data_IF_980550747314
#
_entry.id   IF_980550747314
#
_cell.length_a   1.000
_cell.length_b   1.000
_cell.length_c   1.000
_cell.angle_alpha   90.00
_cell.angle_beta   90.00
_cell.angle_gamma   90.00
#
_symmetry.space_group_name_H-M   'P 1'
#
loop_
_entity.id
_entity.type
_entity.pdbx_description
1 polymer ?
#
# COMPACT_ATOMS: atom_id res chain seq x y z
N UNK A 1 -23.35 -1.36 27.00
CA UNK A 1 -22.22 -1.07 27.45
C UNK A 1 -21.15 -0.42 26.27
N UNK A 2 -20.91 0.89 26.16
CA UNK A 2 -19.94 1.48 25.13
C UNK A 2 -18.89 1.13 25.31
N UNK A 3 -18.11 -0.08 24.68
CA UNK A 3 -16.56 -0.23 24.41
C UNK A 3 -16.44 0.49 23.82
N UNK A 4 -16.09 2.23 23.76
CA UNK A 4 -15.30 2.84 22.76
C UNK A 4 -13.98 1.86 22.83
N UNK A 5 -13.69 0.93 21.62
CA UNK A 5 -12.29 0.50 21.25
C UNK A 5 -11.57 1.30 21.04
N UNK A 6 -10.62 1.85 22.29
CA UNK A 6 -9.59 2.50 22.03
C UNK A 6 -8.32 2.05 20.66
N UNK A 7 -8.36 3.05 19.71
CA UNK A 7 -7.60 2.31 18.57
C UNK A 7 -6.19 2.15 19.68
N UNK A 8 -5.57 0.73 18.96
CA UNK A 8 -4.36 0.45 19.56
C UNK A 8 -2.98 1.28 18.92
N UNK A 9 -2.52 1.89 19.63
CA UNK A 9 -1.60 2.56 19.23
C UNK A 9 -0.10 1.87 18.55
N UNK A 10 0.43 1.62 17.32
CA UNK A 10 1.24 0.90 16.46
C UNK A 10 3.04 1.60 16.53
N UNK A 11 3.22 2.37 17.09
CA UNK A 11 4.54 3.22 16.93
C UNK A 11 5.64 2.54 17.51
N UNK A 12 5.52 1.44 18.58
CA UNK A 12 6.38 0.76 19.15
C UNK A 12 6.89 -0.14 18.32
N UNK A 13 6.07 -0.90 16.96
CA UNK A 13 6.00 -2.57 16.86
C UNK A 13 6.83 -2.20 15.25
N UNK A 14 7.51 -3.03 14.95
CA UNK A 14 8.19 -2.52 13.59
C UNK A 14 6.93 -3.50 12.15
N UNK A 15 6.81 -2.48 11.07
CA UNK A 15 6.17 -3.15 10.18
C UNK A 15 6.51 -3.64 8.95
N UNK A 16 6.04 -4.73 8.38
CA UNK A 16 6.58 -5.40 7.50
C UNK A 16 5.73 -4.83 6.04
N UNK A 17 5.91 -4.53 4.74
CA UNK A 17 5.37 -4.04 4.11
C UNK A 17 5.94 -5.37 2.53
N UNK A 18 4.70 -6.13 2.26
CA UNK A 18 4.61 -7.00 1.28
C UNK A 18 4.16 -6.29 -0.36
N UNK A 19 5.06 -6.03 -0.71
CA UNK A 19 4.88 -5.62 -2.12
C UNK A 19 5.04 -6.93 -3.10
N UNK A 20 4.72 -6.84 -4.29
CA UNK A 20 4.80 -8.05 -5.39
C UNK A 20 3.96 -7.48 -6.36
N UNK A 21 3.79 -8.27 -7.40
CA UNK A 21 3.07 -8.07 -8.48
C UNK A 21 1.70 -9.36 -8.45
N UNK A 22 0.86 -8.98 -8.90
CA UNK A 22 -0.36 -9.85 -9.37
C UNK A 22 0.49 -11.17 -9.74
N UNK A 23 -0.41 -12.24 -9.64
CA UNK A 23 0.24 -13.59 -9.57
C UNK A 23 1.85 -14.14 -9.59
N UNK A 24 2.55 -13.18 -8.06
CA UNK A 24 3.63 -13.61 -8.12
C UNK A 24 3.96 -14.51 -6.50
N UNK A 25 2.46 -14.69 -6.02
CA UNK A 25 2.56 -15.38 -5.19
C UNK A 25 2.88 -14.21 -3.46
N UNK A 26 2.13 -13.52 -3.82
CA UNK A 26 2.17 -12.69 -2.44
C UNK A 26 0.79 -12.81 -1.53
N UNK A 27 -0.17 -14.02 -2.35
CA UNK A 27 -0.99 -13.67 -1.49
C UNK A 27 -0.82 -15.37 -0.37
N UNK A 28 -0.41 -16.05 -0.93
CA UNK A 28 0.12 -17.06 -0.12
C UNK A 28 1.44 -16.49 1.10
N UNK A 29 2.53 -15.92 1.10
CA UNK A 29 3.12 -15.36 1.60
C UNK A 29 1.92 -14.86 3.39
N UNK A 30 1.52 -13.81 2.46
CA UNK A 30 0.72 -12.79 3.21
C UNK A 30 -0.69 -13.70 3.92
N UNK A 31 -0.81 -14.69 3.74
CA UNK A 31 -1.57 -16.25 4.26
C UNK A 31 -0.89 -16.64 5.04
N UNK A 32 0.43 -17.28 4.86
CA UNK A 32 1.08 -17.64 5.66
C UNK A 32 1.53 -16.78 7.27
N UNK A 33 1.80 -15.15 7.08
CA UNK A 33 1.73 -14.38 7.86
C UNK A 33 0.75 -13.69 8.71
N UNK A 34 -0.58 -14.02 8.04
CA UNK A 34 -1.40 -13.72 8.97
C UNK A 34 -1.98 -15.12 9.63
N UNK A 35 -1.13 -16.03 9.31
CA UNK A 35 -1.67 -17.18 10.44
C UNK A 35 -0.49 -17.46 11.38
N UNK A 36 0.62 -16.70 11.46
CA UNK A 36 1.57 -16.37 12.80
C UNK A 36 0.79 -15.65 14.25
N UNK A 37 -0.01 -16.03 14.79
CA UNK A 37 -0.11 -15.30 16.20
C UNK A 37 0.51 -14.47 16.34
N UNK A 38 1.91 -14.39 16.66
CA UNK A 38 2.12 -12.74 17.10
C UNK A 38 2.34 -11.63 15.62
N UNK A 39 1.66 -11.99 14.42
CA UNK A 39 1.68 -10.85 13.68
C UNK A 39 0.72 -10.48 12.81
N UNK A 40 -0.07 -9.19 13.45
CA UNK A 40 -1.58 -8.74 12.70
C UNK A 40 -1.12 -8.03 11.37
N UNK A 41 -1.92 -9.19 10.43
CA UNK A 41 -1.82 -8.65 9.18
C UNK A 41 -2.69 -8.39 8.10
N UNK A 42 -2.60 -7.52 7.43
CA UNK A 42 -3.76 -7.60 6.40
C UNK A 42 -3.47 -7.41 4.73
N UNK A 43 -4.33 -7.76 3.94
CA UNK A 43 -3.77 -8.02 2.88
C UNK A 43 -4.92 -6.95 1.86
N UNK A 44 -4.72 -6.20 0.54
CA UNK A 44 -5.39 -5.59 -0.39
C UNK A 44 -6.26 -4.27 0.34
N UNK A 45 -5.60 -3.80 1.73
CA UNK A 45 -6.17 -3.03 2.26
C UNK A 45 -6.47 -1.85 1.97
N UNK A 46 -5.22 -0.94 2.26
CA UNK A 46 -5.22 0.57 1.39
C UNK A 46 -4.45 0.87 0.38
N UNK A 47 -4.91 -0.07 -0.49
CA UNK A 47 -4.66 0.26 -1.89
C UNK A 47 -5.44 1.48 -2.62
N UNK A 48 -6.25 2.16 -2.30
CA UNK A 48 -6.82 3.03 -2.79
C UNK A 48 -5.99 4.46 -2.39
N UNK A 49 -5.68 4.45 -1.02
CA UNK A 49 -4.49 5.70 -0.59
C UNK A 49 -3.62 5.50 -1.11
N UNK A 50 -3.00 5.11 -1.39
CA UNK A 50 -1.79 5.09 -2.31
C UNK A 50 -1.99 5.10 -3.64
N UNK A 51 -3.29 5.21 -4.30
CA UNK A 51 -3.36 5.70 -4.98
C UNK A 51 -3.69 7.31 -5.06
N UNK A 52 -4.69 7.84 -4.08
CA UNK A 52 -4.84 9.22 -4.30
C UNK A 52 -3.51 9.69 -3.88
N UNK A 53 -2.29 9.68 -2.83
CA UNK A 53 -1.01 9.74 -2.61
C UNK A 53 -0.23 9.83 -3.68
N UNK A 54 -0.31 8.83 -4.71
CA UNK A 54 0.28 8.92 -6.39
C UNK A 54 0.00 9.83 -7.06
N UNK A 55 -1.38 10.24 -7.21
CA UNK A 55 -2.20 11.12 -7.95
C UNK A 55 -1.66 12.60 -7.18
N UNK A 56 -1.30 12.75 -5.53
CA UNK A 56 -0.94 13.95 -5.33
C UNK A 56 0.44 14.30 -5.96
N UNK A 57 0.81 13.41 -5.72
CA UNK A 57 2.76 14.07 -6.15
C UNK A 57 2.75 13.87 -7.20
N UNK A 58 2.30 13.49 -7.78
CA UNK A 58 1.76 13.99 -9.59
C UNK A 58 1.32 14.99 -10.09
N UNK A 59 0.44 15.73 -9.11
CA UNK A 59 -0.08 17.24 -9.41
C UNK A 59 0.71 17.85 -8.80
N UNK A 60 1.63 17.70 -7.71
CA UNK A 60 2.60 18.93 -7.02
C UNK A 60 3.75 18.98 -8.29
N UNK A 61 4.18 18.39 -9.39
CA UNK A 61 4.85 18.06 -9.99
C UNK A 61 4.70 18.98 -11.12
N UNK A 62 3.36 19.27 -11.47
CA UNK A 62 2.92 19.64 -12.72
C UNK A 62 2.60 18.78 -14.26
N UNK A 63 2.78 17.15 -13.97
CA UNK A 63 2.43 16.64 -14.50
C UNK A 63 1.04 16.63 -15.16
N UNK A 64 1.03 16.65 -16.42
CA UNK A 64 0.00 17.06 -17.54
C UNK A 64 -0.90 16.02 -17.51
N UNK A 65 -0.23 14.70 -17.75
CA UNK A 65 -0.80 13.51 -17.95
C UNK A 65 -1.77 12.87 -16.38
N UNK A 66 -2.89 13.48 -15.83
CA UNK A 66 -3.25 12.97 -14.47
C UNK A 66 -4.09 12.03 -14.49
N UNK A 67 -4.46 11.99 -16.22
CA UNK A 67 -5.35 10.49 -16.20
C UNK A 67 -4.64 9.12 -16.48
N UNK A 68 -3.49 9.16 -16.73
CA UNK A 68 -2.47 7.56 -16.41
C UNK A 68 -2.23 7.68 -14.93
N UNK A 69 -2.26 8.86 -13.93
CA UNK A 69 -2.07 8.44 -12.53
C UNK A 69 -2.71 7.48 -11.62
N UNK A 70 -4.06 7.53 -12.12
CA UNK A 70 -5.04 6.23 -11.47
C UNK A 70 -4.46 5.03 -11.70
N UNK A 71 -3.95 4.70 -13.08
CA UNK A 71 -3.36 3.59 -13.61
C UNK A 71 -2.24 2.91 -12.50
N UNK A 72 -2.32 1.45 -11.98
CA UNK A 72 -1.28 0.97 -11.42
C UNK A 72 -0.17 0.78 -12.10
N UNK A 73 -0.19 1.35 -13.44
CA UNK A 73 0.57 1.29 -14.89
C UNK A 73 1.26 2.24 -14.97
N UNK A 74 0.90 3.42 -14.66
CA UNK A 74 1.70 5.23 -14.33
C UNK A 74 3.23 4.45 -15.63
N UNK A 75 3.33 4.76 -16.59
CA UNK A 75 4.62 4.89 -17.26
C UNK A 75 5.68 5.25 -16.40
N UNK A 76 6.21 5.19 -15.91
CA UNK A 76 7.11 6.17 -14.63
C UNK A 76 8.49 6.33 -15.20
N UNK A 77 8.98 5.36 -16.96
CA UNK A 77 10.05 5.29 -17.75
C UNK A 77 9.91 6.27 -18.74
N UNK A 78 9.19 7.02 -18.89
CA UNK A 78 9.04 7.65 -19.91
C UNK A 78 8.92 9.05 -20.20
N UNK A 79 10.10 9.89 -20.11
CA UNK A 79 10.16 11.39 -19.74
C UNK A 79 9.86 11.89 -18.33
N UNK A 80 9.75 10.82 -16.89
CA UNK A 80 9.36 11.20 -16.10
C UNK A 80 10.16 11.06 -14.84
N UNK A 81 11.84 11.32 -15.13
CA UNK A 81 12.81 11.24 -14.04
C UNK A 81 12.34 12.12 -13.24
N UNK A 82 11.68 13.36 -12.84
CA UNK A 82 11.16 14.51 -12.41
C UNK A 82 10.45 13.59 -11.24
N UNK A 83 9.35 12.79 -11.77
CA UNK A 83 8.72 12.29 -10.76
C UNK A 83 9.22 10.91 -10.02
N UNK A 84 10.04 10.40 -10.38
CA UNK A 84 11.03 9.43 -9.58
C UNK A 84 11.61 9.90 -8.93
N UNK A 85 12.60 10.92 -9.01
CA UNK A 85 13.50 11.77 -7.93
C UNK A 85 12.56 12.34 -6.87
N UNK A 86 11.16 12.96 -7.02
CA UNK A 86 10.35 13.34 -5.70
C UNK A 86 9.85 12.29 -5.09
N UNK A 87 9.52 11.02 -5.77
CA UNK A 87 9.11 10.37 -5.25
C UNK A 87 9.90 9.65 -4.00
N UNK A 88 11.52 9.56 -4.91
CA UNK A 88 12.76 8.90 -4.17
C UNK A 88 12.52 10.13 -2.30
N UNK A 89 12.30 11.21 -2.37
CA UNK A 89 12.35 12.06 -1.39
C UNK A 89 11.13 12.65 -0.63
N UNK A 90 9.99 11.95 -1.26
CA UNK A 90 8.70 12.08 -0.32
C UNK A 90 8.45 11.21 0.87
N UNK A 91 7.91 11.27 2.00
CA UNK A 91 7.71 10.51 2.78
C UNK A 91 6.35 10.86 3.81
N UNK A 92 5.11 11.35 3.11
CA UNK A 92 4.05 11.12 3.36
C UNK A 92 3.60 13.05 3.94
N UNK A 93 4.81 13.34 3.81
CA UNK A 93 4.12 15.03 4.38
C UNK A 93 3.48 16.01 3.80
N UNK A 94 2.62 15.00 2.41
CA UNK A 94 2.29 16.25 1.92
C UNK A 94 0.81 16.51 2.59
N UNK A 95 -0.19 17.42 2.28
CA UNK A 95 -1.23 17.89 3.35
C UNK A 95 -2.78 17.15 2.29
N UNK A 96 -3.07 16.82 3.39
CA UNK A 96 -4.96 15.98 2.83
C UNK A 96 -5.66 17.03 3.17
N UNK A 97 -6.31 17.43 2.37
CA UNK A 97 -7.73 18.29 2.93
C UNK A 97 -8.81 17.73 3.32
N UNK A 98 -10.21 18.12 3.90
CA UNK A 98 -10.98 17.20 4.68
C UNK A 98 -11.79 16.63 3.46
N UNK A 99 -12.22 17.36 2.25
CA UNK A 99 -12.88 16.48 1.53
C UNK A 99 -12.14 15.23 1.01
N UNK A 100 -10.62 15.44 0.43
CA UNK A 100 -9.91 14.60 -0.05
C UNK A 100 -9.64 13.27 1.04
N UNK A 101 -10.04 13.66 2.58
CA UNK A 101 -9.87 12.45 3.33
C UNK A 101 -11.15 11.76 3.38
N UNK A 102 -11.87 12.07 3.11
CA UNK A 102 -13.45 11.58 2.96
C UNK A 102 -13.58 11.28 2.00
N UNK A 103 -12.81 11.12 0.51
CA UNK A 103 -13.13 10.46 -0.22
C UNK A 103 -12.15 9.39 -0.07
N UNK A 104 -11.24 9.60 -0.32
CA UNK A 104 -9.71 8.11 0.87
C UNK A 104 -10.38 7.55 1.67
N UNK A 105 -11.31 7.29 2.48
CA UNK A 105 -11.59 6.61 3.32
C UNK A 105 -12.80 6.15 2.60
N UNK A 106 -13.80 6.65 1.85
CA UNK A 106 -14.42 5.89 1.22
C UNK A 106 -14.33 4.98 0.17
N UNK A 107 -13.37 4.96 -0.49
CA UNK A 107 -12.58 4.36 -1.23
C UNK A 107 -12.15 3.25 -0.51
N UNK A 108 -11.53 3.40 0.19
CA UNK A 108 -10.50 2.41 1.31
C UNK A 108 -11.92 1.55 1.95
N UNK A 109 -12.80 2.12 2.34
CA UNK A 109 -13.75 1.40 2.65
C UNK A 109 -14.45 0.16 1.49
N UNK A 110 -14.62 0.89 0.42
CA UNK A 110 -15.23 0.06 -0.07
C UNK A 110 -14.28 -0.92 -1.07
N UNK A 111 -13.00 -1.06 -0.78
CA UNK A 111 -12.12 -2.07 -1.13
C UNK A 111 -11.73 -2.97 -0.18
N UNK A 112 -11.87 -2.20 0.68
CA UNK A 112 -11.20 -3.59 2.16
C UNK A 112 -12.56 -4.18 2.68
N UNK A 113 -13.77 -4.14 2.04
CA UNK A 113 -14.82 -4.64 2.04
C UNK A 113 -14.52 -6.30 1.68
N UNK A 114 -14.37 -6.13 0.73
CA UNK A 114 -14.03 -7.62 0.09
C UNK A 114 -12.35 -7.91 0.61
N UNK A 115 -11.71 -7.71 1.12
CA UNK A 115 -10.15 -8.61 1.03
C UNK A 115 -10.06 -8.52 2.69
N UNK A 116 -11.00 -7.07 3.46
CA UNK A 116 -10.39 -7.10 4.71
C UNK A 116 -11.60 -6.86 5.91
N UNK A 117 -12.81 -6.98 5.79
CA UNK A 117 -13.79 -7.06 6.44
C UNK A 117 -13.57 -6.22 8.20
N UNK A 118 -12.99 -7.11 9.05
CA UNK A 118 -12.84 -6.16 10.13
C UNK A 118 -12.07 -5.15 10.52
N UNK A 119 -11.21 -5.10 9.48
CA UNK A 119 -10.47 -3.38 9.24
C UNK A 119 -11.61 -2.63 9.06
N UNK A 120 -12.33 -2.62 7.54
CA UNK A 120 -13.27 -2.05 7.29
C UNK A 120 -14.90 -1.94 8.21
N UNK A 121 -15.01 -2.48 9.13
CA UNK A 121 -15.73 -2.23 10.43
C UNK A 121 -14.77 -1.53 11.31
N UNK A 122 -13.83 -1.35 11.82
CA UNK A 122 -13.24 -0.68 12.63
C UNK A 122 -12.94 0.65 11.89
N UNK A 123 -12.40 0.82 10.66
CA UNK A 123 -12.27 2.29 9.79
C UNK A 123 -13.53 3.01 9.86
N UNK A 124 -14.76 2.65 9.80
CA UNK A 124 -16.29 2.69 9.87
C UNK A 124 -16.16 3.43 11.26
N UNK A 125 -16.08 2.89 12.17
CA UNK A 125 -16.04 3.45 13.60
C UNK A 125 -15.32 4.74 14.15
N UNK A 126 -14.38 4.75 13.77
CA UNK A 126 -13.16 6.28 13.54
C UNK A 126 -13.29 6.80 12.05
N UNK A 127 -14.48 6.96 11.35
CA UNK A 127 -14.65 7.64 10.20
C UNK A 127 -13.59 9.03 10.11
N UNK A 128 -14.39 9.88 11.40
CA UNK A 128 -14.36 11.29 11.89
C UNK A 128 -12.99 11.66 12.59
N UNK A 129 -12.09 10.74 12.60
CA UNK A 129 -11.17 10.92 12.89
C UNK A 129 -10.02 11.89 12.42
N UNK A 130 -9.36 13.47 12.53
CA UNK A 130 -8.90 13.99 11.67
C UNK A 130 -7.56 13.30 11.25
N UNK A 131 -6.46 13.76 10.41
CA UNK A 131 -5.45 13.78 10.04
C UNK A 131 -4.95 14.84 8.90
N UNK A 132 -3.87 15.50 9.33
CA UNK A 132 -3.78 16.31 8.41
C UNK A 132 -2.81 16.12 7.33
N UNK A 133 -1.73 15.25 7.27
CA UNK A 133 -0.86 15.03 6.58
C UNK A 133 -1.04 13.23 5.96
N UNK A 134 -0.78 12.78 5.07
CA UNK A 134 -0.78 11.24 4.31
C UNK A 134 0.10 10.62 5.39
N UNK A 135 0.72 10.75 6.24
CA UNK A 135 1.42 10.06 7.17
C UNK A 135 0.91 10.06 8.12
N UNK A 136 -0.03 10.87 8.77
CA UNK A 136 -1.12 10.80 9.99
C UNK A 136 -1.97 9.60 9.43
N UNK A 137 -2.74 9.90 7.83
CA UNK A 137 -3.35 8.94 7.58
C UNK A 137 -2.63 7.33 7.62
N UNK A 138 -2.05 7.74 7.43
CA UNK A 138 -1.09 5.92 6.87
C UNK A 138 -0.56 5.38 8.32
N UNK A 139 -0.60 6.15 8.97
CA UNK A 139 -0.45 5.33 10.87
C UNK A 139 -1.60 5.38 11.06
N UNK A 140 -2.79 6.06 11.05
CA UNK A 140 -3.90 5.62 11.64
C UNK A 140 -4.09 4.45 10.87
N UNK A 141 -3.90 3.90 9.56
CA UNK A 141 -4.50 2.75 8.77
C UNK A 141 -3.47 1.46 9.47
N UNK A 142 -2.41 1.47 9.77
CA UNK A 142 -1.21 0.66 10.74
C UNK A 142 -1.69 0.48 11.95
N UNK A 143 -2.44 1.44 12.82
CA UNK A 143 -3.32 1.41 13.97
C UNK A 143 -4.43 0.95 13.86
N UNK A 144 -5.19 0.94 12.75
CA UNK A 144 -5.81 0.21 12.63
C UNK A 144 -5.89 -1.46 12.32
N UNK A 145 -4.90 -1.62 11.48
CA UNK A 145 -4.79 -3.47 11.32
C UNK A 145 -3.94 -3.57 12.62
N UNK A 146 -3.65 -3.11 13.74
CA UNK A 146 -3.41 -3.61 14.53
C UNK A 146 -4.74 -3.42 15.81
N UNK A 147 -5.08 -2.87 15.72
CA UNK A 147 -6.49 -2.92 16.75
C UNK A 147 -7.21 -3.99 15.64
N UNK A 148 -7.16 -4.48 14.47
CA UNK A 148 -8.36 -5.51 13.70
C UNK A 148 -7.63 -6.59 14.46
N UNK A 149 -6.65 -7.05 13.69
CA UNK A 149 -6.04 -8.27 13.98
C UNK A 149 -5.04 -8.67 14.93
N UNK A 150 -4.48 -7.66 15.78
CA UNK A 150 -3.39 -7.48 16.80
C UNK A 150 -4.26 -8.00 17.78
N UNK A 151 -3.12 -8.60 19.25
CA UNK A 151 -3.29 -8.49 20.74
C UNK A 151 -2.22 -8.31 21.55
N UNK A 152 -1.96 -8.36 22.54
CA UNK A 152 -1.19 -8.08 23.20
C UNK A 152 0.37 -8.90 23.00
N UNK A 153 0.80 -9.73 22.50
CA UNK A 153 1.51 -10.58 21.69
C UNK A 153 2.13 -10.43 20.15
N UNK A 154 1.35 -9.21 19.71
CA UNK A 154 1.85 -8.66 18.76
C UNK A 154 3.14 -7.93 18.73
N UNK A 155 4.42 -9.09 17.85
CA UNK A 155 5.63 -8.09 17.47
C UNK A 155 5.68 -7.88 16.23
N UNK A 156 4.56 -7.96 15.44
CA UNK A 156 5.07 -7.63 13.76
C UNK A 156 3.51 -6.79 13.55
N UNK A 157 3.69 -5.84 12.78
CA UNK A 157 2.35 -5.63 12.16
C UNK A 157 2.39 -5.11 10.33
N UNK A 158 2.07 -6.35 9.87
CA UNK A 158 2.22 -6.74 8.04
C UNK A 158 0.94 -6.08 7.26
N UNK A 159 1.67 -5.30 6.33
CA UNK A 159 0.48 -4.63 5.16
C UNK A 159 1.01 -5.46 3.65
N UNK A 160 0.21 -6.27 2.86
CA UNK A 160 0.34 -6.67 1.44
C UNK A 160 -0.45 -5.51 0.64
N UNK A 161 0.36 -5.03 0.10
CA UNK A 161 -0.49 -4.47 -1.55
C UNK A 161 0.27 -4.68 -2.66
N UNK A 162 -0.47 -5.53 -3.14
CA UNK A 162 0.24 -5.36 -4.73
C UNK A 162 -0.13 -4.19 -5.21
N UNK A 163 1.05 -4.03 -7.16
CA UNK A 163 0.72 -2.87 -7.54
C UNK A 163 1.24 -1.68 -6.92
N UNK A 164 1.76 -1.41 -6.10
CA UNK A 164 1.55 -0.76 -5.18
C UNK A 164 3.70 -0.58 -4.69
N UNK A 165 4.39 -0.84 -5.59
CA UNK A 165 6.09 -1.29 -4.88
C UNK A 165 6.86 0.08 -4.71
N UNK A 166 6.36 1.64 -5.38
CA UNK A 166 6.59 2.63 -5.49
C UNK A 166 6.79 3.16 -3.83
N UNK A 167 5.76 2.75 -3.37
CA UNK A 167 5.53 3.28 -1.88
C UNK A 167 6.44 3.03 -1.03
N UNK A 168 7.03 2.03 -1.43
CA UNK A 168 7.89 1.30 -0.31
C UNK A 168 9.62 2.53 0.02
N UNK A 169 9.58 3.44 -1.05
CA UNK A 169 10.48 4.57 -0.92
C UNK A 169 9.81 5.39 0.22
N UNK A 170 8.79 6.22 0.16
CA UNK A 170 8.04 7.24 0.75
C UNK A 170 8.25 6.65 2.65
N UNK A 171 8.03 5.18 2.37
CA UNK A 171 7.24 3.82 3.45
C UNK A 171 8.69 4.27 4.17
N UNK A 172 9.48 4.19 3.73
CA UNK A 172 11.44 4.27 4.30
C UNK A 172 11.68 5.44 4.62
N UNK A 173 11.57 6.44 4.16
CA UNK A 173 11.83 7.89 4.24
C UNK A 173 11.04 8.26 5.32
N UNK A 174 9.71 7.54 6.09
CA UNK A 174 8.70 8.16 6.69
C UNK A 174 8.73 7.04 7.97
N UNK A 175 9.56 6.22 7.73
CA UNK A 175 9.49 4.57 9.37
C UNK A 175 10.81 4.71 9.57
N UNK A 176 11.78 4.67 8.47
CA UNK A 176 13.34 4.27 9.19
C UNK A 176 13.53 3.03 9.17
N UNK A 177 14.11 2.53 10.17
CA UNK A 177 14.01 1.15 10.88
C UNK A 177 13.32 0.62 11.53
N UNK A 178 12.26 1.12 11.45
CA UNK A 178 10.83 0.23 12.16
C UNK A 178 10.02 0.03 10.68
N UNK A 179 10.15 0.33 9.82
CA UNK A 179 9.82 -0.28 8.05
C UNK A 179 10.48 -1.95 7.84
N UNK A 180 9.67 -2.62 7.36
CA UNK A 180 10.69 -3.75 6.86
C UNK A 180 9.93 -3.86 4.99
N UNK A 181 10.68 -4.14 4.26
CA UNK A 181 9.95 -4.13 3.09
C UNK A 181 10.23 -5.89 2.64
N UNK A 182 9.15 -6.51 2.24
CA UNK A 182 9.20 -7.67 1.20
C UNK A 182 8.91 -7.46 -0.05
N UNK A 183 9.99 -8.03 -1.06
CA UNK A 183 9.67 -7.85 -2.24
C UNK A 183 9.46 -9.42 -2.81
N UNK A 184 8.29 -9.60 -3.58
CA UNK A 184 8.38 -10.95 -3.98
C UNK A 184 8.75 -10.69 -5.73
N UNK A 185 9.33 -11.68 -6.23
CA UNK A 185 9.48 -11.29 -7.72
C UNK A 185 9.53 -12.91 -8.17
N UNK A 186 8.74 -12.97 -9.29
CA UNK A 186 8.73 -13.70 -10.01
C UNK A 186 8.77 -13.77 -11.49
N UNK A 187 9.22 -14.82 -12.26
CA UNK A 187 9.25 -15.16 -13.68
C UNK A 187 8.06 -14.62 -14.34
N UNK A 188 8.61 -13.68 -15.04
CA UNK A 188 7.23 -12.40 -16.12
C UNK A 188 6.45 -13.82 -17.09
N UNK A 189 7.43 -14.73 -17.14
CA UNK A 189 6.84 -15.75 -18.34
C UNK A 189 5.59 -16.97 -17.73
N UNK A 190 6.29 -17.10 -16.06
CA UNK A 190 4.83 -17.79 -15.27
C UNK A 190 3.81 -17.05 -14.69
N UNK A 191 4.13 -15.16 -14.51
CA UNK A 191 3.39 -14.68 -14.47
C UNK A 191 2.08 -14.27 -15.46
N UNK A 192 2.21 -14.22 -16.44
CA UNK A 192 2.29 -14.30 -17.68
C UNK A 192 1.17 -15.84 -17.90
N UNK A 193 1.07 -17.20 -17.79
CA UNK A 193 1.05 -17.76 -18.00
C UNK A 193 -0.56 -18.37 -16.92
N UNK A 194 0.17 -17.59 -15.90
CA UNK A 194 -0.56 -18.26 -14.17
C UNK A 194 -2.23 -16.57 -14.40
N UNK A 195 -2.04 -15.58 -15.32
CA UNK A 195 -2.77 -14.78 -16.02
C UNK A 195 -4.07 -15.41 -16.32
N UNK A 196 -3.43 -15.73 -17.65
CA UNK A 196 -4.37 -16.01 -18.70
C UNK A 196 -5.23 -17.53 -18.48
N UNK A 197 -4.78 -17.93 -17.05
CA UNK A 197 -5.41 -19.13 -16.86
C UNK A 197 -6.91 -18.59 -16.15
N UNK A 198 -6.44 -17.77 -15.35
CA UNK A 198 -7.15 -17.37 -14.13
C UNK A 198 -7.85 -15.90 -13.85
N UNK A 199 -7.75 -15.24 -14.68
CA UNK A 199 -8.48 -13.92 -14.63
C UNK A 199 -7.94 -13.30 -15.97
N UNK A 200 -8.89 -13.06 -16.66
CA UNK A 200 -8.51 -12.72 -18.36
C UNK A 200 -8.09 -11.23 -18.77
N UNK A 201 -8.58 -9.98 -17.47
CA UNK A 201 -8.60 -8.93 -17.59
C UNK A 201 -6.86 -7.95 -17.86
N UNK A 202 -6.07 -8.79 -17.75
CA UNK A 202 -5.18 -8.30 -17.73
C UNK A 202 -4.10 -8.13 -19.54
N UNK A 203 -3.97 -7.27 -19.98
CA UNK A 203 -3.07 -7.69 -21.27
C UNK A 203 -1.49 -8.01 -20.94
N UNK A 204 -1.24 -8.79 -21.80
CA UNK A 204 0.49 -9.55 -21.67
C UNK A 204 1.15 -7.63 -21.74
N UNK A 205 0.73 -6.84 -22.19
CA UNK A 205 1.53 -5.24 -22.05
C UNK A 205 1.81 -4.48 -20.93
N UNK A 206 0.35 -4.80 -20.18
CA UNK A 206 -0.64 -4.33 -18.72
C UNK A 206 0.52 -5.29 -18.25
N UNK A 207 1.21 -6.48 -17.92
CA UNK A 207 1.80 -7.53 -17.11
C UNK A 207 3.61 -6.92 -17.31
N UNK A 208 3.20 -7.32 -18.84
CA UNK A 208 5.26 -6.67 -18.96
C UNK A 208 5.51 -5.18 -18.12
N UNK A 209 4.90 -3.92 -18.84
CA UNK A 209 4.89 -2.86 -17.66
C UNK A 209 5.00 -2.62 -16.17
N UNK A 210 3.67 -3.96 -15.71
CA UNK A 210 4.20 -3.74 -14.14
C UNK A 210 5.27 -4.12 -13.91
N UNK A 211 5.85 -5.75 -14.35
CA UNK A 211 6.86 -6.26 -13.79
C UNK A 211 8.25 -5.46 -14.00
N UNK A 212 8.00 -4.98 -15.23
CA UNK A 212 9.60 -3.58 -15.32
C UNK A 212 9.21 -2.97 -13.80
N UNK A 213 8.27 -2.29 -14.01
CA UNK A 213 7.81 -1.40 -12.52
C UNK A 213 8.58 -2.30 -11.39
N UNK A 214 8.30 -3.08 -11.36
CA UNK A 214 8.67 -4.06 -9.78
C UNK A 214 10.37 -4.06 -10.01
N UNK A 215 10.85 -4.63 -10.84
CA UNK A 215 12.30 -4.85 -11.29
C UNK A 215 13.00 -3.67 -11.02
N UNK A 216 12.53 -2.65 -11.66
CA UNK A 216 12.72 -1.28 -11.22
C UNK A 216 12.89 -0.33 -9.90
N UNK A 217 12.21 -0.33 -9.09
CA UNK A 217 11.69 -0.03 -8.09
C UNK A 217 12.22 -1.40 -6.77
N UNK A 218 12.73 -2.74 -7.09
CA UNK A 218 13.15 -3.62 -6.44
C UNK A 218 15.21 -3.07 -6.59
N UNK A 219 15.08 -3.28 -7.59
CA UNK A 219 16.53 -2.72 -7.59
C UNK A 219 17.14 -0.92 -7.06
N UNK A 220 16.41 -0.24 -6.51
CA UNK A 220 15.95 0.92 -6.23
C UNK A 220 16.43 0.54 -4.68
N UNK A 221 15.51 -0.39 -4.22
CA UNK A 221 15.61 -1.20 -2.66
C UNK A 221 16.42 -1.59 -2.25
N UNK A 222 17.46 -2.24 -3.44
CA UNK A 222 18.71 -2.94 -3.06
C UNK A 222 20.21 -2.32 -2.85
N UNK A 223 19.65 -0.80 -2.86
CA UNK A 223 21.20 0.34 -2.83
C UNK A 223 20.81 1.02 -1.93
N UNK A 224 19.72 0.60 -0.78
CA UNK A 224 19.26 1.47 0.50
C UNK A 224 19.66 0.46 1.56
#
# INVERSE_FOLDING_TARGET
MNIYNKLKDSSNIPHLFLFGMYRSGTTVIARSLAGEKNIAFASDTIRPFFNFYRTKLQKEISCSDVENSLRPLGDYFNSRKKYLSYLQKSNFSETISKSELIEIRSEVIKHSLVYSPKFKDNLENFINKDSAYYKDELKFYLDLIFSSYGDEKTSLIGLKEVWSIEMALPILNMMGDNAKILVILRDPLDITASSLSGSPNYSILSLARQWRKQIVFYNFLKKI
#
